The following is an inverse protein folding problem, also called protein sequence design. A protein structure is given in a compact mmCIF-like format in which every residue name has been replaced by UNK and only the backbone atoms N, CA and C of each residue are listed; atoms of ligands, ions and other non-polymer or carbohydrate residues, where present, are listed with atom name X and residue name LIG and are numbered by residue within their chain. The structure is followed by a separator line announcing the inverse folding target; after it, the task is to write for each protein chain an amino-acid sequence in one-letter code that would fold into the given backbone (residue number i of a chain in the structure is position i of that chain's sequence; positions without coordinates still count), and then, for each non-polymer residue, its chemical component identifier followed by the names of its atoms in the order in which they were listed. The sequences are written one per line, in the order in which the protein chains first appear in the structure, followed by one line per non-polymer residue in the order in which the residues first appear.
data_IF_802901617385
#
_entry.id   IF_802901617385
#
_cell.length_a   1.000
_cell.length_b   1.000
_cell.length_c   1.000
_cell.angle_alpha   90.00
_cell.angle_beta   90.00
_cell.angle_gamma   90.00
#
_symmetry.space_group_name_H-M   'P 1'
#
loop_
_entity.id
_entity.type
_entity.pdbx_description
1 polymer ?
#
# COMPACT_ATOMS: atom_id res chain seq x y z
N UNK A 1 1.91 3.07 -35.07
CA UNK A 1 1.71 4.37 -34.06
C UNK A 1 0.34 4.99 -34.88
N UNK A 2 -0.44 5.41 -33.96
CA UNK A 2 -1.87 6.20 -34.42
C UNK A 2 -1.60 7.79 -34.56
N UNK A 3 -1.96 8.73 -34.76
CA UNK A 3 -2.34 10.24 -35.08
C UNK A 3 -1.53 10.83 -33.51
N UNK A 4 -2.20 10.29 -32.85
CA UNK A 4 -1.74 10.47 -31.34
C UNK A 4 -0.59 10.46 -30.66
N UNK A 5 0.47 9.94 -31.56
CA UNK A 5 1.98 10.46 -31.51
C UNK A 5 2.37 8.96 -30.22
N UNK A 6 1.39 8.22 -29.88
CA UNK A 6 1.75 7.25 -29.00
C UNK A 6 2.77 6.03 -29.45
N UNK A 7 3.89 5.90 -28.61
CA UNK A 7 4.58 4.72 -29.27
C UNK A 7 5.27 4.17 -27.32
N UNK A 8 5.31 2.87 -27.62
CA UNK A 8 5.76 2.19 -26.60
C UNK A 8 7.30 2.16 -26.50
N UNK A 9 7.46 2.36 -25.10
CA UNK A 9 8.78 2.94 -24.90
C UNK A 9 9.63 2.18 -25.33
N UNK A 10 11.13 2.15 -25.50
CA UNK A 10 12.28 1.18 -26.05
C UNK A 10 12.35 0.03 -25.09
N UNK A 11 11.88 -0.11 -23.93
CA UNK A 11 12.01 -1.35 -22.90
C UNK A 11 10.34 -1.18 -22.65
N UNK A 12 9.93 -1.87 -23.34
CA UNK A 12 8.45 -1.87 -23.73
C UNK A 12 8.47 -3.61 -22.78
N UNK A 13 7.59 -3.84 -21.54
CA UNK A 13 7.28 -4.84 -20.62
C UNK A 13 8.25 -4.22 -19.82
N UNK A 14 9.07 -3.26 -19.19
CA UNK A 14 9.39 -2.74 -17.78
C UNK A 14 9.12 -1.53 -17.63
N UNK A 15 7.25 -1.28 -17.90
CA UNK A 15 6.30 -0.10 -17.46
C UNK A 15 6.68 -0.22 -16.01
N UNK A 16 6.30 0.54 -14.88
CA UNK A 16 5.88 0.18 -13.79
C UNK A 16 4.60 -0.54 -13.30
N UNK A 17 4.59 -1.40 -12.98
CA UNK A 17 3.69 -2.23 -12.40
C UNK A 17 2.69 -1.57 -11.21
N UNK A 18 1.28 -1.66 -11.77
CA UNK A 18 0.52 -1.18 -10.90
C UNK A 18 0.58 -1.61 -9.86
N UNK A 19 0.48 -1.43 -8.35
CA UNK A 19 0.10 -1.91 -6.96
C UNK A 19 -0.81 -0.78 -6.44
N UNK A 20 -1.53 -1.21 -5.49
CA UNK A 20 -2.74 -0.23 -4.66
C UNK A 20 -2.13 -0.94 -2.95
N UNK A 21 -2.15 0.00 -1.95
CA UNK A 21 -1.79 -0.12 -0.33
C UNK A 21 -2.89 0.82 -0.07
N UNK A 22 -3.07 -0.01 1.23
CA UNK A 22 -4.30 0.84 2.26
C UNK A 22 -3.87 1.34 4.02
N UNK A 23 -3.41 2.27 4.30
CA UNK A 23 -3.75 2.60 5.97
C UNK A 23 -4.51 2.03 6.00
N UNK A 24 -4.77 1.11 6.80
CA UNK A 24 -5.91 0.68 7.32
C UNK A 24 -6.26 1.27 9.11
N UNK A 25 -7.01 1.91 9.20
CA UNK A 25 -7.34 2.31 10.73
C UNK A 25 -8.59 1.67 11.24
N UNK A 26 -8.17 0.84 12.28
CA UNK A 26 -8.95 0.13 13.20
C UNK A 26 -9.12 1.55 14.66
N UNK A 27 -9.79 2.25 14.85
CA UNK A 27 -9.99 3.58 16.01
C UNK A 27 -8.63 4.20 15.79
N UNK A 28 -8.19 3.90 16.89
CA UNK A 28 -6.84 5.36 16.18
C UNK A 28 -5.77 4.69 16.39
N UNK A 29 -5.70 3.28 15.77
CA UNK A 29 -4.65 2.17 15.33
C UNK A 29 -4.58 2.02 13.93
N UNK A 30 -3.36 1.48 13.34
CA UNK A 30 -3.34 1.51 11.77
C UNK A 30 -2.78 -0.16 12.05
N UNK A 31 -3.23 -1.28 10.91
CA UNK A 31 -2.72 -2.14 10.47
C UNK A 31 -1.54 -2.45 9.88
N UNK A 32 -0.66 -2.91 10.19
CA UNK A 32 0.84 -3.52 9.71
C UNK A 32 0.59 -4.77 9.34
N UNK A 33 1.79 -5.61 8.05
CA UNK A 33 1.44 -6.79 8.33
C UNK A 33 2.87 -7.23 8.11
N UNK A 34 3.27 -8.08 8.86
CA UNK A 34 4.52 -8.79 8.70
C UNK A 34 4.97 -9.70 7.60
N UNK A 35 5.95 -9.36 6.23
CA UNK A 35 6.22 -9.80 5.81
C UNK A 35 7.23 -11.24 5.60
N UNK A 36 6.23 -12.39 4.75
CA UNK A 36 6.34 -13.75 4.64
C UNK A 36 8.22 -13.83 3.82
N UNK A 37 7.99 -13.18 2.66
CA UNK A 37 9.10 -13.24 1.81
C UNK A 37 9.32 -11.93 1.71
N UNK A 38 10.87 -12.00 1.38
CA UNK A 38 11.88 -10.69 1.05
C UNK A 38 11.15 -9.91 0.10
N UNK A 39 11.53 -8.36 0.57
CA UNK A 39 12.11 -8.02 1.26
C UNK A 39 11.23 -7.80 2.73
N UNK A 40 12.47 -8.21 3.98
CA UNK A 40 12.06 -8.75 5.42
C UNK A 40 11.16 -7.49 6.00
N UNK A 41 10.27 -7.16 7.22
CA UNK A 41 10.13 -6.29 7.90
C UNK A 41 8.25 -6.33 7.66
N UNK A 42 7.93 -4.73 8.35
CA UNK A 42 6.46 -4.97 8.42
C UNK A 42 5.70 -3.87 7.61
N UNK A 43 5.21 -4.21 6.94
CA UNK A 43 4.45 -3.38 5.32
C UNK A 43 3.34 -2.97 5.64
N UNK A 44 2.91 -1.59 4.96
CA UNK A 44 1.33 -1.40 5.14
C UNK A 44 0.62 -2.34 4.01
N UNK A 45 -0.35 -3.29 4.20
CA UNK A 45 -1.17 -4.12 3.43
C UNK A 45 -1.36 -3.36 1.84
N UNK A 46 -1.64 -4.53 0.96
CA UNK A 46 -1.79 -4.25 -0.40
C UNK A 46 -0.93 -5.19 -1.32
N UNK A 47 -1.19 -4.62 -2.77
CA UNK A 47 -0.51 -5.58 -3.48
C UNK A 47 -0.39 -5.41 -5.23
N UNK A 48 -0.42 -6.09 -5.58
CA UNK A 48 -0.64 -5.61 -7.47
C UNK A 48 -1.75 -5.86 -7.89
N UNK A 49 -2.39 -4.48 -8.70
CA UNK A 49 -3.72 -4.80 -9.37
C UNK A 49 -3.71 -5.67 -10.08
N UNK A 50 -4.62 -6.24 -10.56
CA UNK A 50 -4.88 -7.30 -10.98
C UNK A 50 -5.51 -7.06 -12.40
N UNK A 51 -5.49 -7.77 -13.85
CA UNK A 51 -6.06 -7.18 -14.90
C UNK A 51 -7.53 -7.05 -14.93
N UNK A 52 -8.41 -6.06 -15.09
CA UNK A 52 -9.65 -5.83 -15.10
C UNK A 52 -10.21 -5.28 -13.97
N UNK A 53 -9.01 -4.70 -12.74
CA UNK A 53 -9.44 -4.09 -11.37
C UNK A 53 -9.31 -3.00 -11.16
N UNK A 54 -10.45 -2.40 -10.66
CA UNK A 54 -9.71 -0.77 -10.22
C UNK A 54 -8.57 -0.40 -9.02
N UNK A 55 -7.55 0.10 -8.99
CA UNK A 55 -6.82 0.29 -7.74
C UNK A 55 -7.45 0.27 -6.44
N UNK A 56 -8.97 0.60 -6.39
CA UNK A 56 -9.58 0.73 -5.69
C UNK A 56 -9.79 -0.59 -4.93
N UNK A 57 -10.44 -1.28 -5.81
CA UNK A 57 -10.39 -2.57 -5.85
C UNK A 57 -9.45 -3.65 -5.16
N UNK A 58 -8.61 -3.34 -5.73
CA UNK A 58 -7.10 -3.97 -5.79
C UNK A 58 -7.11 -3.78 -4.04
N UNK A 59 -6.78 -2.85 -3.59
CA UNK A 59 -6.46 -2.00 -2.21
C UNK A 59 -7.67 -2.97 -1.42
N UNK A 60 -8.61 -2.94 -1.04
CA UNK A 60 -9.98 -3.82 -0.97
C UNK A 60 -9.70 -4.94 -0.59
N UNK A 61 -9.00 -5.99 -1.78
CA UNK A 61 -8.75 -6.91 -2.11
C UNK A 61 -7.84 -7.64 -0.84
N UNK A 62 -6.95 -6.90 -1.54
CA UNK A 62 -5.81 -6.85 -0.96
C UNK A 62 -5.60 -6.90 0.88
N UNK A 63 -6.54 -6.05 1.47
CA UNK A 63 -6.33 -5.94 2.66
C UNK A 63 -7.10 -6.93 3.27
N UNK A 64 -8.40 -7.53 2.78
CA UNK A 64 -8.79 -8.55 3.14
C UNK A 64 -8.41 -9.81 3.10
N UNK A 65 -7.28 -10.25 1.98
CA UNK A 65 -6.28 -11.26 1.80
C UNK A 65 -5.41 -11.17 3.02
N UNK A 66 -4.93 -10.36 3.19
CA UNK A 66 -3.89 -9.55 4.12
C UNK A 66 -4.22 -9.82 5.41
N UNK A 67 -5.10 -9.21 5.92
CA UNK A 67 -5.74 -9.07 7.26
C UNK A 67 -6.81 -9.30 7.42
N UNK A 68 -7.76 -10.28 6.88
CA UNK A 68 -9.13 -10.42 7.08
C UNK A 68 -10.25 -9.41 7.21
N UNK A 69 -9.50 -8.31 7.27
CA UNK A 69 -10.76 -7.52 7.51
C UNK A 69 -10.83 -6.48 6.46
N UNK A 70 -12.41 -6.24 6.25
CA UNK A 70 -13.20 -5.53 5.29
C UNK A 70 -13.02 -4.22 5.68
N UNK A 71 -12.28 -3.56 4.18
CA UNK A 71 -11.56 -2.59 4.50
C UNK A 71 -12.90 -0.96 3.97
N UNK A 72 -13.61 0.01 3.87
CA UNK A 72 -14.03 1.11 3.49
C UNK A 72 -12.93 2.08 3.42
N UNK A 73 -12.94 2.49 2.23
CA UNK A 73 -12.04 3.58 1.97
C UNK A 73 -12.35 4.75 2.17
N UNK A 74 -11.71 5.75 3.05
CA UNK A 74 -12.08 7.17 3.12
C UNK A 74 -11.15 8.26 2.48
N UNK A 75 -9.85 8.26 2.08
CA UNK A 75 -8.93 8.96 1.28
C UNK A 75 -8.11 8.61 0.36
N UNK A 76 -8.00 9.42 -0.54
CA UNK A 76 -6.74 8.69 -1.48
C UNK A 76 -5.53 9.58 -0.92
N UNK A 77 -4.50 8.94 -0.01
CA UNK A 77 -3.36 9.42 0.53
C UNK A 77 -2.24 9.87 -0.83
N UNK A 78 -1.98 9.17 -1.50
CA UNK A 78 -1.21 9.81 -2.53
C UNK A 78 -0.60 8.66 -3.66
N UNK A 79 0.44 8.96 -4.48
CA UNK A 79 0.56 7.85 -5.43
C UNK A 79 2.46 8.09 -5.01
N UNK A 80 2.89 6.68 -4.87
CA UNK A 80 4.26 6.62 -4.52
C UNK A 80 5.25 5.58 -5.91
N UNK A 81 5.77 6.44 -6.63
CA UNK A 81 6.83 6.17 -7.45
C UNK A 81 8.30 6.07 -7.34
N UNK A 82 8.58 6.13 -6.34
CA UNK A 82 10.27 6.49 -6.94
C UNK A 82 10.67 5.00 -7.26
N UNK A 83 11.57 5.00 -8.14
CA UNK A 83 12.09 3.67 -9.37
C UNK A 83 12.76 3.47 -8.38
N UNK A 84 13.30 3.11 -6.85
CA UNK A 84 14.24 2.62 -5.85
C UNK A 84 13.45 2.19 -5.01
N UNK A 85 12.33 2.55 -4.97
CA UNK A 85 11.22 2.08 -3.89
C UNK A 85 10.86 0.67 -3.53
N UNK A 86 11.05 -0.25 -4.48
CA UNK A 86 11.00 -1.58 -4.05
C UNK A 86 12.32 -2.21 -5.02
N UNK A 87 13.00 -3.36 -4.36
CA UNK A 87 14.28 -3.56 -4.96
C UNK A 87 13.95 -4.81 -5.99
N UNK A 88 12.56 -5.32 -6.04
CA UNK A 88 12.39 -6.25 -6.95
C UNK A 88 12.02 -5.80 -8.82
N UNK A 89 10.93 -4.72 -8.45
CA UNK A 89 10.21 -4.00 -9.72
C UNK A 89 10.15 -2.53 -9.33
N UNK A 90 10.25 -2.41 -10.76
CA UNK A 90 9.69 -0.85 -10.38
C UNK A 90 8.10 -0.85 -10.57
N UNK A 91 7.45 0.00 -9.16
CA UNK A 91 6.04 0.06 -8.97
C UNK A 91 5.70 1.30 -8.92
N UNK A 92 4.30 1.60 -9.33
CA UNK A 92 3.71 2.75 -8.81
C UNK A 92 2.87 2.61 -7.99
N UNK A 93 2.50 2.72 -6.85
CA UNK A 93 1.68 1.99 -5.51
C UNK A 93 0.79 3.51 -5.56
N UNK A 94 -0.67 3.44 -5.33
CA UNK A 94 -1.66 4.50 -5.12
C UNK A 94 -2.07 3.53 -3.53
N UNK A 95 -1.97 4.98 -2.73
CA UNK A 95 -1.76 4.86 -1.59
C UNK A 95 -3.25 5.03 -0.60
N UNK A 96 -3.99 4.39 -0.28
CA UNK A 96 -5.59 5.00 0.61
C UNK A 96 -5.03 4.99 1.81
N UNK A 97 -6.39 5.53 2.39
CA UNK A 97 -6.48 5.52 3.62
C UNK A 97 -8.44 4.82 3.89
N UNK A 98 -8.20 3.68 4.95
CA UNK A 98 -9.38 3.13 5.13
C UNK A 98 -10.11 2.80 6.34
N UNK A 99 -10.98 2.70 6.41
CA UNK A 99 -11.29 2.12 7.79
C UNK A 99 -11.58 0.58 8.02
N UNK A 100 -11.55 0.13 9.12
CA UNK A 100 -12.42 -1.49 9.58
C UNK A 100 -12.58 -1.49 10.75
N UNK A 101 -13.23 -2.73 11.28
CA UNK A 101 -13.55 -2.82 12.66
C UNK A 101 -13.07 -4.98 12.91
N UNK A 102 -12.57 -4.85 13.83
CA UNK A 102 -12.21 -6.29 13.88
C UNK A 102 -10.91 -5.96 14.64
N UNK A 103 -10.15 -7.19 14.68
CA UNK A 103 -9.06 -8.03 15.09
C UNK A 103 -8.22 -8.27 13.53
N UNK A 104 -7.41 -8.12 12.86
CA UNK A 104 -6.74 -8.39 12.22
C UNK A 104 -5.76 -10.01 12.02
N UNK A 105 -6.18 -10.51 10.97
CA UNK A 105 -5.18 -11.81 11.29
C UNK A 105 -4.36 -11.83 9.97
N UNK A 106 -3.24 -12.69 10.21
CA UNK A 106 -2.32 -12.43 9.08
C UNK A 106 -2.99 -13.26 8.46
N UNK A 107 -2.65 -13.52 6.67
CA UNK A 107 -3.22 -14.62 5.59
C UNK A 107 -2.52 -14.12 4.50
N UNK A 108 -2.54 -14.88 3.34
CA UNK A 108 -1.64 -14.72 2.06
C UNK A 108 0.17 -14.99 1.95
N UNK A 109 0.43 -13.73 1.90
CA UNK A 109 2.05 -13.43 1.77
C UNK A 109 2.26 -12.80 3.42
N UNK A 110 1.39 -12.53 4.23
CA UNK A 110 1.13 -11.74 5.22
C UNK A 110 1.59 -13.12 6.64
N UNK A 111 2.47 -13.08 7.50
CA UNK A 111 2.64 -14.12 8.09
C UNK A 111 2.07 -13.60 9.11
N UNK A 112 1.46 -12.45 9.76
CA UNK A 112 1.17 -12.13 10.73
C UNK A 112 0.90 -10.38 10.34
N UNK A 113 -0.91 -9.96 10.92
CA UNK A 113 -1.15 -8.33 11.11
C UNK A 113 -0.91 -8.25 12.53
N UNK A 114 -1.27 -7.35 12.45
CA UNK A 114 -0.78 -5.98 14.05
C UNK A 114 -1.71 -5.06 13.89
N UNK A 115 -1.84 -4.50 14.89
CA UNK A 115 -2.04 -3.37 14.99
C UNK A 115 -1.33 -2.34 15.81
N UNK A 116 -1.12 -0.58 15.65
CA UNK A 116 0.15 -0.21 16.02
C UNK A 116 -0.79 0.94 16.17
N UNK A 117 -0.06 1.76 17.16
CA UNK A 117 -0.24 3.78 17.36
C UNK A 117 1.12 4.23 16.63
N UNK A 118 0.48 5.30 16.75
CA UNK A 118 1.73 6.21 15.90
C UNK A 118 3.59 5.69 17.11
N UNK A 119 3.41 5.48 18.18
CA UNK A 119 4.22 5.61 18.94
C UNK A 119 5.19 4.37 18.94
N UNK A 120 4.49 3.05 18.42
CA UNK A 120 5.28 1.90 18.40
C UNK A 120 4.72 1.11 17.13
N UNK A 121 5.07 1.76 15.66
CA UNK A 121 5.66 1.37 15.11
C UNK A 121 6.43 0.60 15.21
N UNK A 122 6.48 -0.59 14.16
CA UNK A 122 8.07 -1.72 14.28
C UNK A 122 8.57 -1.04 13.28
N UNK A 123 10.10 -1.59 13.40
CA UNK A 123 11.22 -1.44 12.32
C UNK A 123 11.95 -2.70 12.26
N UNK A 124 12.16 -3.09 10.55
CA UNK A 124 12.36 -1.89 9.88
C UNK A 124 11.00 -2.12 9.18
N UNK A 125 10.50 -1.27 8.61
CA UNK A 125 9.21 -1.22 7.43
C UNK A 125 9.87 -0.90 5.71
N UNK A 126 9.28 -2.25 4.97
CA UNK A 126 9.66 -2.61 3.92
C UNK A 126 9.51 -1.37 3.19
N UNK A 127 9.96 -1.45 2.27
CA UNK A 127 9.87 -0.42 0.96
C UNK A 127 10.40 1.01 1.27
N UNK A 128 9.38 2.09 0.74
CA UNK A 128 9.05 3.45 1.64
C UNK A 128 8.20 3.25 2.22
N UNK A 129 8.18 2.29 2.97
CA UNK A 129 6.52 2.51 3.85
C UNK A 129 6.79 3.34 4.77
N UNK A 130 7.81 3.35 5.27
CA UNK A 130 7.87 4.64 6.42
C UNK A 130 8.10 5.48 6.24
N UNK A 131 8.32 6.57 4.75
CA UNK A 131 7.85 7.56 4.47
C UNK A 131 6.79 7.72 4.32
N UNK A 132 5.72 6.75 3.68
CA UNK A 132 4.12 6.39 3.53
C UNK A 132 3.62 6.82 5.21
N UNK A 133 3.74 5.78 5.80
CA UNK A 133 3.44 6.35 7.37
C UNK A 133 3.66 7.49 7.90
N UNK A 134 4.93 8.28 7.79
CA UNK A 134 4.84 10.07 8.08
C UNK A 134 4.35 10.36 7.67
N UNK A 135 3.94 10.55 6.22
CA UNK A 135 3.39 11.21 5.55
C UNK A 135 1.36 10.98 6.04
N UNK A 136 1.10 9.68 5.99
CA UNK A 136 -0.24 9.72 6.93
C UNK A 136 -0.45 10.27 8.00
N UNK A 137 0.93 10.17 9.42
CA UNK A 137 0.45 10.97 10.23
C UNK A 137 0.67 12.38 10.18
N UNK A 138 1.08 12.74 9.19
CA UNK A 138 1.26 14.45 8.63
C UNK A 138 -0.43 14.69 8.50
N UNK A 139 -0.78 13.78 7.25
CA UNK A 139 -2.08 13.94 7.18
C UNK A 139 -2.97 14.03 8.24
N UNK A 140 -3.06 13.16 9.23
CA UNK A 140 -4.56 12.78 10.12
C UNK A 140 -3.86 14.12 10.89
N UNK A 141 -2.63 14.91 11.18
CA UNK A 141 -2.71 16.01 11.87
C UNK A 141 -3.06 17.22 11.42
N UNK A 142 -2.76 17.14 10.46
CA UNK A 142 -2.84 18.87 9.25
C UNK A 142 -4.17 18.81 8.51
N UNK A 143 -4.48 17.12 8.13
CA UNK A 143 -5.11 17.15 7.14
C UNK A 143 -4.36 17.41 5.40
N UNK A 144 -3.33 18.00 5.35
CA UNK A 144 -2.81 18.41 4.25
C UNK A 144 -2.09 16.58 3.83
N UNK A 145 -2.22 16.18 1.91
CA UNK A 145 -1.77 15.07 1.99
C UNK A 145 -0.10 15.42 1.52
N UNK A 146 0.47 14.63 0.87
CA UNK A 146 1.76 15.02 0.57
C UNK A 146 2.26 15.74 -0.93
N UNK A 147 1.28 15.78 -1.97
CA UNK A 147 0.69 16.66 -2.69
C UNK A 147 -0.79 16.79 -2.80
#
# INVERSE_FOLDING_TARGET
MGPGGWRKPPLAGRNPLPTADVVIEVGDRVVLVRRKYPPPGWAIPGGFVEVGETVETAAVREALEETGLRVTLTALLGVYSDPARDPRHYTISTVYVGRASGAPLGGDDAAEARLFGEDDLPSPLAFDHAKIMSDYFRYKRTGKRPL
#
